data_IF_859450123236
#
_entry.id   IF_859450123236
#
_cell.length_a   1.000
_cell.length_b   1.000
_cell.length_c   1.000
_cell.angle_alpha   90.00
_cell.angle_beta   90.00
_cell.angle_gamma   90.00
#
_symmetry.space_group_name_H-M   'P 1'
#
loop_
_entity.id
_entity.type
_entity.pdbx_description
1 polymer ?
#
# COMPACT_ATOMS: atom_id res chain seq x y z
N UNK A 1 32.51 26.62 11.04
CA UNK A 1 31.28 26.60 10.07
C UNK A 1 30.38 26.17 10.92
N UNK A 2 28.81 26.65 10.86
CA UNK A 2 27.71 25.64 11.15
C UNK A 2 27.56 24.70 10.55
N UNK A 3 27.72 23.47 11.17
CA UNK A 3 26.88 22.32 10.29
C UNK A 3 25.90 22.69 9.71
N UNK A 4 25.85 22.71 8.19
CA UNK A 4 24.31 22.67 7.70
C UNK A 4 23.50 21.50 7.91
N UNK A 5 22.22 21.28 9.15
CA UNK A 5 21.90 20.07 8.66
C UNK A 5 21.07 19.98 7.87
N UNK A 6 21.43 19.32 6.94
CA UNK A 6 20.50 18.87 5.62
C UNK A 6 19.33 17.83 6.05
N UNK A 7 18.39 18.70 6.38
CA UNK A 7 17.13 18.04 6.49
C UNK A 7 16.32 16.89 5.56
N UNK A 8 16.82 17.24 4.00
CA UNK A 8 16.65 16.00 3.69
C UNK A 8 17.14 14.94 3.65
N UNK A 9 18.62 14.86 3.71
CA UNK A 9 19.62 13.91 4.02
C UNK A 9 19.14 13.16 5.39
N UNK A 10 19.00 13.84 6.49
CA UNK A 10 19.08 13.30 7.45
C UNK A 10 17.68 12.95 7.40
N UNK A 11 16.52 13.18 6.76
CA UNK A 11 15.00 12.45 6.30
C UNK A 11 15.60 10.71 6.01
N UNK A 12 15.88 10.90 4.48
CA UNK A 12 16.72 9.72 3.91
C UNK A 12 17.27 8.74 4.60
N UNK A 13 18.19 8.68 5.71
CA UNK A 13 18.77 8.57 6.21
C UNK A 13 17.89 7.58 7.43
N UNK A 14 16.65 8.28 7.92
CA UNK A 14 16.45 7.93 9.05
C UNK A 14 14.97 6.80 8.22
N UNK A 15 14.83 7.17 6.64
CA UNK A 15 13.66 6.11 6.49
C UNK A 15 14.90 4.52 6.19
N UNK A 16 16.12 4.97 5.91
CA UNK A 16 17.28 3.67 5.26
C UNK A 16 17.03 3.08 6.73
N UNK A 17 17.09 3.76 7.78
CA UNK A 17 17.56 2.89 9.06
C UNK A 17 15.69 2.27 9.58
N UNK A 18 15.09 2.87 9.45
CA UNK A 18 13.60 1.88 9.44
C UNK A 18 13.75 0.99 8.52
N UNK A 19 13.83 0.77 7.30
CA UNK A 19 13.83 -0.06 6.16
C UNK A 19 14.81 -1.19 6.72
N UNK A 20 15.97 -0.63 6.92
CA UNK A 20 16.74 -1.92 6.78
C UNK A 20 16.50 -2.59 8.39
N UNK A 21 15.99 -2.25 9.21
CA UNK A 21 15.56 -2.76 10.52
C UNK A 21 14.28 -4.10 10.13
N UNK A 22 13.50 -3.37 9.68
CA UNK A 22 12.21 -3.81 8.75
C UNK A 22 13.23 -5.31 8.17
N UNK A 23 13.74 -5.15 7.44
CA UNK A 23 14.21 -5.95 6.44
C UNK A 23 15.11 -7.18 7.50
N UNK A 24 15.85 -7.15 8.65
CA UNK A 24 16.41 -7.43 9.12
C UNK A 24 15.77 -8.26 10.64
N UNK A 25 14.95 -7.54 10.99
CA UNK A 25 14.64 -7.65 12.27
C UNK A 25 13.10 -7.92 12.34
N UNK A 26 12.21 -7.74 11.19
CA UNK A 26 10.44 -7.41 10.52
C UNK A 26 10.33 -6.69 11.45
N UNK A 27 8.79 -6.39 11.75
CA UNK A 27 8.10 -4.86 12.76
C UNK A 27 8.67 -5.51 14.24
N UNK A 28 10.00 -4.95 14.28
CA UNK A 28 10.29 -5.31 15.62
C UNK A 28 10.01 -3.53 16.64
N UNK A 29 10.28 -4.21 18.09
CA UNK A 29 10.18 -2.55 18.88
C UNK A 29 11.16 -2.02 18.50
N UNK A 30 12.74 -1.70 17.95
CA UNK A 30 13.29 -1.17 17.81
C UNK A 30 12.54 -0.37 16.17
N UNK A 31 12.22 -0.83 15.29
CA UNK A 31 11.41 -0.51 14.03
C UNK A 31 10.47 0.60 14.44
N UNK A 32 9.72 0.34 15.86
CA UNK A 32 8.84 0.89 16.18
C UNK A 32 8.91 2.30 16.97
N UNK A 33 10.47 2.24 17.82
CA UNK A 33 10.84 3.79 17.89
C UNK A 33 11.38 4.47 17.06
N UNK A 34 12.30 3.76 15.78
CA UNK A 34 12.62 5.16 14.83
C UNK A 34 11.73 5.72 14.25
N UNK A 35 10.26 4.50 13.79
CA UNK A 35 8.75 5.29 13.26
C UNK A 35 8.61 6.28 14.51
N UNK A 36 8.26 6.01 15.38
CA UNK A 36 7.89 7.15 16.16
C UNK A 36 8.62 8.32 16.51
N UNK A 37 10.31 8.60 16.27
CA UNK A 37 11.35 9.56 16.19
C UNK A 37 10.56 10.05 15.36
N UNK A 38 10.17 9.68 14.04
CA UNK A 38 10.05 9.96 12.75
C UNK A 38 8.84 10.95 12.68
N UNK A 39 7.68 10.43 13.20
CA UNK A 39 6.27 10.87 13.87
C UNK A 39 6.69 11.98 14.20
N UNK A 40 7.08 12.24 15.75
CA UNK A 40 7.15 13.21 16.55
C UNK A 40 7.23 14.42 15.43
N UNK A 41 8.17 14.69 14.49
CA UNK A 41 8.26 16.01 13.55
C UNK A 41 7.26 15.98 12.64
N UNK A 42 6.89 14.83 11.94
CA UNK A 42 6.03 15.12 10.66
C UNK A 42 3.97 15.76 11.36
N UNK A 43 4.13 14.61 12.55
CA UNK A 43 2.49 15.22 13.47
C UNK A 43 2.42 16.99 13.51
N UNK A 44 3.33 17.35 13.50
CA UNK A 44 3.60 19.19 13.96
C UNK A 44 3.54 19.59 12.69
N UNK A 45 3.05 19.39 11.32
CA UNK A 45 2.90 19.26 10.25
C UNK A 45 1.91 19.94 9.60
N UNK A 46 1.05 21.25 9.35
CA UNK A 46 -0.02 21.57 9.42
C UNK A 46 -0.34 20.97 7.28
N UNK A 47 1.09 20.61 6.70
CA UNK A 47 0.86 20.26 5.26
C UNK A 47 1.63 19.63 5.30
N UNK A 48 1.64 18.07 4.52
CA UNK A 48 2.56 17.58 4.22
C UNK A 48 2.80 17.28 2.45
N UNK A 49 4.12 17.97 2.42
CA UNK A 49 4.79 17.77 1.24
C UNK A 49 5.03 16.63 0.66
N UNK A 50 5.50 16.47 -0.42
CA UNK A 50 5.82 14.86 -0.94
C UNK A 50 7.16 14.58 -0.11
N UNK A 51 8.35 15.33 0.73
CA UNK A 51 9.12 14.49 0.69
C UNK A 51 8.92 14.23 2.72
N UNK A 52 7.47 14.28 3.14
CA UNK A 52 6.75 13.87 4.29
C UNK A 52 5.91 12.49 4.03
N UNK A 53 5.15 12.57 2.64
CA UNK A 53 4.90 11.43 2.07
C UNK A 53 5.52 10.44 1.94
N UNK A 54 6.90 10.65 1.26
CA UNK A 54 8.07 9.70 1.25
C UNK A 54 8.10 9.34 2.69
N UNK A 55 8.12 9.92 3.96
CA UNK A 55 8.88 9.27 5.05
C UNK A 55 7.12 8.48 5.52
N UNK A 56 6.11 9.02 5.51
CA UNK A 56 4.82 8.31 5.72
C UNK A 56 5.08 6.61 5.03
N UNK A 57 4.78 6.81 3.50
CA UNK A 57 5.21 5.80 3.30
C UNK A 57 5.79 4.53 4.06
N UNK A 58 6.85 4.69 4.85
CA UNK A 58 7.61 3.59 5.38
C UNK A 58 7.19 3.35 6.54
N UNK A 59 6.21 4.54 7.53
CA UNK A 59 6.06 5.06 9.19
C UNK A 59 4.65 4.12 9.22
N UNK A 60 3.67 4.17 8.20
CA UNK A 60 1.91 3.93 8.22
C UNK A 60 1.82 2.93 9.16
N UNK A 61 2.39 1.59 9.29
CA UNK A 61 2.21 0.20 9.41
C UNK A 61 2.43 -0.09 11.17
N UNK A 62 2.98 1.24 11.51
CA UNK A 62 3.52 1.37 13.00
C UNK A 62 2.70 1.94 13.84
N UNK A 63 1.69 2.46 13.04
CA UNK A 63 0.51 3.15 13.83
C UNK A 63 -1.05 2.55 14.16
N UNK A 64 -1.51 3.03 15.52
CA UNK A 64 -2.83 2.51 15.79
C UNK A 64 -4.00 2.64 14.92
N UNK A 65 -4.58 1.46 14.44
CA UNK A 65 -5.78 2.00 13.63
C UNK A 65 -6.90 3.36 13.65
N UNK A 66 -6.82 3.64 14.80
CA UNK A 66 -7.55 5.26 15.24
C UNK A 66 -6.25 6.20 14.73
N UNK A 67 -5.16 6.35 15.05
CA UNK A 67 -4.45 7.34 14.72
C UNK A 67 -4.21 7.10 13.05
N UNK A 68 -4.17 5.99 12.02
CA UNK A 68 -4.75 5.58 10.62
C UNK A 68 -6.07 6.45 9.94
N UNK A 69 -6.98 6.11 11.10
CA UNK A 69 -8.39 6.66 10.34
C UNK A 69 -8.40 8.54 10.60
N UNK A 70 -7.76 8.64 11.52
CA UNK A 70 -7.31 10.42 11.61
C UNK A 70 -6.56 11.14 10.83
N UNK A 71 -5.56 10.48 10.19
CA UNK A 71 -4.72 10.79 9.81
C UNK A 71 -5.12 11.01 7.69
N UNK A 72 -6.08 9.68 7.93
CA UNK A 72 -6.14 9.40 6.49
C UNK A 72 -6.77 10.20 5.46
N UNK A 73 -7.44 10.99 5.64
CA UNK A 73 -7.91 12.50 4.85
C UNK A 73 -7.50 13.29 4.87
N UNK A 74 -6.13 13.75 6.10
CA UNK A 74 -5.20 14.53 6.03
C UNK A 74 -4.13 13.81 4.69
N UNK A 75 -3.92 12.80 4.50
CA UNK A 75 -2.95 11.96 3.44
C UNK A 75 -3.50 12.14 2.08
N UNK A 76 -4.75 12.06 2.04
CA UNK A 76 -5.11 11.59 0.90
C UNK A 76 -5.32 13.54 -0.10
N UNK A 77 -5.95 14.13 1.19
CA UNK A 77 -6.21 15.50 1.05
C UNK A 77 -4.60 16.08 0.16
N UNK A 78 -3.45 15.64 1.00
CA UNK A 78 -2.32 15.93 0.45
C UNK A 78 -1.42 15.04 -0.69
N UNK A 79 -1.70 14.44 -1.30
CA UNK A 79 -1.80 13.81 -2.12
C UNK A 79 -2.24 13.94 -3.35
N UNK A 80 -3.32 14.13 -3.14
CA UNK A 80 -4.28 15.30 -4.38
C UNK A 80 -3.90 16.50 -4.87
N UNK A 81 -2.75 17.20 -4.26
CA UNK A 81 -2.28 18.21 -4.44
C UNK A 81 -1.37 17.68 -5.61
N UNK A 82 -0.50 16.61 -5.39
CA UNK A 82 0.34 16.38 -6.38
C UNK A 82 -0.13 15.40 -7.48
N UNK A 83 -1.80 15.35 -7.42
CA UNK A 83 -2.43 14.37 -9.18
C UNK A 83 -1.54 14.69 -10.31
N UNK A 84 -0.68 16.11 -10.89
CA UNK A 84 -0.66 15.88 -12.12
C UNK A 84 1.19 15.42 -12.25
N UNK A 85 1.49 15.64 -11.07
CA UNK A 85 3.47 15.66 -10.52
C UNK A 85 3.65 13.90 -10.69
N UNK A 86 4.43 13.83 -11.85
CA UNK A 86 4.48 12.06 -12.28
C UNK A 86 5.51 11.55 -10.94
N UNK A 87 6.43 12.31 -10.97
CA UNK A 87 7.69 11.52 -9.60
C UNK A 87 6.73 11.17 -8.57
N UNK A 88 5.55 11.46 -8.40
CA UNK A 88 5.12 11.10 -7.01
C UNK A 88 4.41 9.76 -6.96
N UNK A 89 4.14 9.31 -8.50
CA UNK A 89 3.01 8.05 -8.45
C UNK A 89 3.43 6.97 -6.90
N UNK A 90 4.85 6.83 -7.57
CA UNK A 90 5.45 5.58 -6.43
C UNK A 90 4.65 5.65 -5.05
N UNK A 91 5.29 6.68 -4.77
CA UNK A 91 4.80 7.17 -3.20
C UNK A 91 2.84 6.88 -2.90
N UNK A 92 2.72 7.63 -3.81
CA UNK A 92 1.18 7.27 -4.13
C UNK A 92 0.71 6.05 -3.78
N UNK A 93 1.18 4.61 -4.84
CA UNK A 93 1.12 3.10 -4.76
C UNK A 93 1.33 3.22 -3.49
N UNK A 94 2.46 3.61 -2.99
CA UNK A 94 3.23 2.73 -1.30
C UNK A 94 2.11 3.28 -0.02
N UNK A 95 1.87 4.38 -0.61
CA UNK A 95 0.80 5.04 0.76
C UNK A 95 -0.49 4.33 0.95
N UNK A 96 -0.94 4.13 -0.54
CA UNK A 96 -2.28 3.52 -0.83
C UNK A 96 -2.51 2.35 -0.66
N UNK A 97 -1.64 1.50 -0.52
CA UNK A 97 -1.42 0.17 -0.54
C UNK A 97 -1.17 -0.03 0.84
N UNK A 98 -0.32 0.64 1.74
CA UNK A 98 -0.40 0.45 3.07
C UNK A 98 -1.78 1.02 3.69
N UNK A 99 -2.45 1.75 3.11
CA UNK A 99 -3.90 2.28 4.09
C UNK A 99 -4.67 1.38 3.59
N UNK A 100 -4.57 0.55 2.51
CA UNK A 100 -5.68 -0.79 2.15
C UNK A 100 -5.51 -1.76 2.63
N UNK A 101 -4.30 -1.91 2.98
CA UNK A 101 -3.31 -3.11 4.10
C UNK A 101 -3.83 -3.32 5.28
N UNK A 102 -3.87 -1.53 5.55
CA UNK A 102 -3.92 -1.48 7.64
C UNK A 102 -5.84 -1.83 7.83
N UNK A 103 -6.52 -0.92 6.41
CA UNK A 103 -7.97 -1.12 6.67
C UNK A 103 -7.97 -2.88 6.67
N UNK A 104 -7.83 -3.57 5.75
CA UNK A 104 -8.35 -4.94 5.40
C UNK A 104 -8.01 -5.77 6.49
N UNK A 105 -6.89 -5.72 6.96
CA UNK A 105 -6.05 -6.69 8.39
C UNK A 105 -6.98 -6.07 9.45
N UNK A 106 -7.81 -5.19 10.01
CA UNK A 106 -8.49 -4.50 10.72
C UNK A 106 -10.26 -4.50 10.34
N UNK A 107 -10.34 -5.63 9.30
CA UNK A 107 -12.25 -5.65 9.20
C UNK A 107 -12.28 -4.65 9.08
N UNK A 108 -12.25 -3.40 8.19
CA UNK A 108 -12.85 -2.49 7.34
C UNK A 108 -12.74 -2.08 6.34
N UNK A 109 -13.48 -3.28 5.51
CA UNK A 109 -13.79 -3.70 4.04
C UNK A 109 -14.17 -2.04 3.62
N UNK A 110 -14.89 -1.51 3.97
CA UNK A 110 -15.79 -0.12 3.11
C UNK A 110 -14.53 0.68 2.86
N UNK A 111 -13.25 1.00 4.28
CA UNK A 111 -12.17 1.55 3.60
C UNK A 111 -11.34 1.32 3.11
N UNK A 112 -10.84 0.31 2.99
CA UNK A 112 -10.37 -0.87 2.13
C UNK A 112 -10.15 -0.50 0.62
N UNK A 113 -11.94 -0.65 0.55
CA UNK A 113 -12.77 -0.38 -0.85
C UNK A 113 -12.07 0.63 -1.24
N UNK A 114 -12.65 1.88 -0.68
CA UNK A 114 -12.38 3.13 -1.02
C UNK A 114 -10.83 3.58 -1.23
N UNK A 115 -10.05 3.13 -0.36
CA UNK A 115 -8.67 3.15 -0.87
C UNK A 115 -7.96 3.15 -1.75
N UNK A 116 -8.27 1.20 -2.05
CA UNK A 116 -8.18 0.61 -3.43
C UNK A 116 -8.55 0.98 -4.69
N UNK A 117 -10.11 1.91 -4.43
CA UNK A 117 -10.59 2.53 -5.72
C UNK A 117 -9.55 3.60 -6.34
N UNK A 118 -9.12 4.26 -5.55
CA UNK A 118 -7.61 5.08 -5.63
C UNK A 118 -6.76 4.32 -6.72
N UNK A 119 -6.22 2.87 -6.26
CA UNK A 119 -5.06 2.86 -6.71
C UNK A 119 -5.71 2.28 -8.18
N UNK A 120 -6.86 1.61 -8.62
CA UNK A 120 -6.94 0.89 -9.52
C UNK A 120 -6.95 2.20 -11.10
N UNK A 121 -7.64 3.13 -11.10
CA UNK A 121 -7.08 4.33 -11.88
C UNK A 121 -5.78 5.03 -12.15
N UNK A 122 -5.24 5.10 -11.04
CA UNK A 122 -3.75 5.51 -11.29
C UNK A 122 -2.82 4.32 -11.78
N UNK A 123 -2.85 2.62 -11.42
CA UNK A 123 -2.34 1.71 -12.20
C UNK A 123 -2.54 1.33 -13.16
N UNK A 124 -3.83 2.12 -14.34
CA UNK A 124 -4.07 1.95 -15.82
C UNK A 124 -3.21 2.76 -16.51
N UNK A 125 -3.18 4.02 -15.52
CA UNK A 125 -2.72 5.65 -16.01
C UNK A 125 -1.14 5.83 -16.09
N UNK A 126 -0.30 4.36 -15.15
CA UNK A 126 0.91 4.43 -15.53
C UNK A 126 1.19 3.12 -15.86
N UNK A 127 0.88 2.19 -16.36
CA UNK A 127 0.85 1.22 -16.75
C UNK A 127 1.54 0.14 -15.79
N UNK A 128 1.38 0.41 -14.75
CA UNK A 128 1.65 -0.69 -13.68
C UNK A 128 1.05 -1.96 -13.42
N UNK A 129 1.13 -2.92 -14.09
CA UNK A 129 0.17 -4.19 -14.05
C UNK A 129 0.54 -4.94 -12.85
N UNK A 130 1.59 -4.70 -12.06
CA UNK A 130 1.63 -5.29 -10.72
C UNK A 130 0.61 -4.31 -9.79
N UNK A 131 0.37 -3.43 -9.91
CA UNK A 131 -0.57 -2.46 -9.19
C UNK A 131 -1.96 -2.73 -9.66
N UNK A 132 -2.30 -3.05 -10.91
CA UNK A 132 -3.57 -3.12 -11.41
C UNK A 132 -4.29 -4.22 -10.86
N UNK A 133 -3.40 -5.52 -10.67
CA UNK A 133 -3.10 -7.09 -10.41
C UNK A 133 -3.50 -7.06 -8.86
N UNK A 134 -2.92 -6.03 -7.92
CA UNK A 134 -2.86 -5.81 -6.94
C UNK A 134 -4.62 -5.42 -6.30
N UNK A 135 -5.01 -4.06 -7.23
CA UNK A 135 -5.92 -3.61 -6.85
C UNK A 135 -6.97 -4.50 -7.41
N UNK A 136 -7.36 -5.43 -8.29
CA UNK A 136 -8.30 -5.67 -8.61
C UNK A 136 -8.70 -7.10 -7.70
N UNK A 137 -7.83 -7.88 -6.65
CA UNK A 137 -7.82 -9.02 -6.25
C UNK A 137 -8.47 -8.17 -4.49
N UNK A 138 -7.67 -7.05 -4.57
CA UNK A 138 -8.14 -5.96 -3.41
C UNK A 138 -9.40 -5.92 -3.05
N UNK A 139 -10.21 -5.29 -4.81
CA UNK A 139 -11.54 -4.72 -4.71
C UNK A 139 -12.09 -6.00 -4.66
N UNK A 140 -11.92 -6.83 -5.54
CA UNK A 140 -12.63 -8.63 -5.32
C UNK A 140 -12.77 -9.02 -3.73
N UNK A 141 -11.82 -8.88 -3.23
CA UNK A 141 -12.34 -8.82 -1.62
C UNK A 141 -13.19 -8.47 -0.89
N UNK A 142 -12.86 -7.57 -0.99
CA UNK A 142 -13.89 -6.40 -0.35
C UNK A 142 -15.45 -6.35 -0.50
N UNK A 143 -15.42 -6.47 -1.76
CA UNK A 143 -16.69 -6.52 -2.43
C UNK A 143 -17.48 -7.37 -2.39
N UNK A 144 -16.61 -8.97 -2.88
CA UNK A 144 -17.22 -10.44 -2.68
C UNK A 144 -17.15 -11.06 -4.51
N UNK A 145 -16.37 -9.99 -4.91
CA UNK A 145 -16.61 -10.41 -6.46
C UNK A 145 -15.17 -11.18 -6.69
N UNK A 146 -15.72 -12.16 -6.72
CA UNK A 146 -14.43 -13.55 -7.16
C UNK A 146 -14.09 -13.69 -8.74
N UNK A 147 -14.49 -12.87 -9.62
CA UNK A 147 -14.47 -12.83 -10.82
C UNK A 147 -12.86 -11.63 -11.09
N UNK A 148 -13.45 -10.79 -10.28
CA UNK A 148 -12.36 -9.50 -10.09
C UNK A 148 -11.06 -10.38 -9.60
N UNK A 149 -11.18 -11.12 -8.22
CA UNK A 149 -9.85 -11.85 -7.90
C UNK A 149 -9.33 -12.29 -9.29
N UNK A 150 -10.07 -13.55 -9.52
CA UNK A 150 -9.56 -14.04 -10.69
C UNK A 150 -8.94 -13.30 -11.51
N UNK A 151 -9.65 -12.39 -12.08
CA UNK A 151 -8.96 -11.59 -13.39
C UNK A 151 -7.31 -11.25 -12.67
N UNK A 152 -7.32 -10.39 -11.41
CA UNK A 152 -6.41 -10.11 -10.74
C UNK A 152 -5.11 -10.77 -10.58
N UNK A 153 -5.56 -12.03 -9.86
CA UNK A 153 -4.76 -13.00 -9.96
C UNK A 153 -3.90 -13.54 -11.55
N UNK A 154 -4.69 -13.77 -11.94
CA UNK A 154 -4.31 -14.42 -13.60
C UNK A 154 -3.02 -12.65 -14.52
N UNK A 155 -3.32 -12.19 -14.21
CA UNK A 155 -3.04 -10.70 -14.48
C UNK A 155 -1.28 -10.71 -13.25
N UNK A 156 -1.48 -11.13 -12.61
CA UNK A 156 -0.05 -10.80 -11.53
C UNK A 156 0.76 -12.62 -12.14
N UNK A 157 0.12 -13.61 -12.20
CA UNK A 157 0.52 -14.86 -12.98
C UNK A 157 1.15 -14.13 -14.47
N UNK A 158 0.69 -13.75 -15.07
CA UNK A 158 1.14 -13.40 -16.45
C UNK A 158 2.09 -12.79 -16.38
N UNK A 159 2.63 -11.68 -15.52
CA UNK A 159 3.58 -10.62 -15.37
C UNK A 159 4.79 -11.29 -14.45
N UNK A 160 4.55 -12.36 -14.22
CA UNK A 160 5.55 -13.18 -13.11
C UNK A 160 5.93 -12.32 -11.80
N UNK A 161 4.93 -12.02 -11.39
CA UNK A 161 5.07 -11.07 -9.69
C UNK A 161 4.70 -12.48 -8.90
N UNK A 162 5.41 -13.13 -8.78
CA UNK A 162 5.55 -14.57 -7.92
C UNK A 162 5.09 -14.31 -6.67
N UNK A 163 5.77 -13.36 -5.88
CA UNK A 163 5.90 -13.00 -4.34
C UNK A 163 4.34 -12.08 -3.84
N UNK A 164 4.32 -11.54 -5.35
CA UNK A 164 3.15 -10.63 -4.96
C UNK A 164 1.76 -11.47 -5.47
N UNK A 165 1.54 -12.17 -5.86
CA UNK A 165 0.49 -13.41 -6.39
C UNK A 165 0.46 -14.61 -4.85
N UNK A 166 1.28 -14.97 -4.20
CA UNK A 166 1.48 -15.76 -3.13
C UNK A 166 1.20 -15.11 -2.04
N UNK A 167 1.62 -14.31 -1.44
CA UNK A 167 1.08 -13.05 -0.69
C UNK A 167 -0.73 -12.83 -1.11
N UNK A 168 -0.67 -12.29 -1.92
CA UNK A 168 -2.71 -12.27 -2.60
C UNK A 168 -3.11 -12.99 -2.63
N UNK A 169 -2.69 -14.65 -3.02
CA UNK A 169 -3.79 -15.89 -2.75
C UNK A 169 -3.76 -16.07 -1.23
N UNK A 170 -2.98 -16.21 0.05
CA UNK A 170 -2.89 -16.32 1.28
C UNK A 170 -3.72 -14.95 1.65
N UNK A 171 -4.16 -13.78 1.26
CA UNK A 171 -4.95 -12.96 1.43
C UNK A 171 -6.70 -13.58 1.54
N UNK A 172 -6.73 -13.62 0.22
CA UNK A 172 -7.98 -14.31 -0.59
C UNK A 172 -8.37 -15.73 0.40
N UNK A 173 -7.56 -16.31 0.98
CA UNK A 173 -8.12 -17.38 1.66
C UNK A 173 -8.14 -17.06 2.67
N UNK A 174 -7.29 -15.90 3.54
CA UNK A 174 -8.22 -15.41 4.97
C UNK A 174 -9.44 -14.69 5.19
N UNK A 175 -9.95 -13.93 3.79
CA UNK A 175 -10.62 -12.94 3.77
C UNK A 175 -11.98 -13.76 3.03
N UNK A 176 -11.98 -15.24 1.76
CA UNK A 176 -12.88 -15.51 1.21
C UNK A 176 -13.16 -17.18 1.61
N UNK A 177 -14.21 -17.84 1.64
CA UNK A 177 -14.28 -19.21 2.06
C UNK A 177 -14.20 -20.14 1.20
N UNK A 178 -14.45 -19.62 -0.30
CA UNK A 178 -14.46 -20.69 -1.73
C UNK A 178 -13.06 -20.69 -2.08
N UNK A 179 -12.58 -22.15 -2.43
CA UNK A 179 -11.67 -22.18 -2.92
C UNK A 179 -11.83 -21.88 -4.43
N UNK A 180 -11.80 -21.69 -5.29
CA UNK A 180 -11.95 -21.25 -7.07
C UNK A 180 -12.64 -22.50 -7.25
N UNK A 181 -13.89 -22.56 -7.87
CA UNK A 181 -14.49 -23.31 -8.49
C UNK A 181 -13.37 -23.40 -9.99
N UNK A 182 -12.89 -24.31 -10.24
CA UNK A 182 -11.95 -24.55 -11.34
C UNK A 182 -13.51 -24.59 -12.46
N UNK A 183 -13.78 -23.34 -13.70
CA UNK A 183 -14.39 -23.41 -14.76
C UNK A 183 -13.03 -23.58 -16.07
N UNK A 184 -12.83 -25.05 -15.69
CA UNK A 184 -12.26 -26.30 -16.60
C UNK A 184 -13.46 -26.31 -17.69
N UNK A 185 -13.61 -25.60 -18.53
CA UNK A 185 -14.13 -25.52 -20.11
C UNK A 185 -13.16 -25.95 -21.24
N UNK A 186 -13.09 -27.21 -20.77
CA UNK A 186 -12.41 -28.04 -21.92
C UNK A 186 -13.06 -27.66 -23.19
N UNK A 187 -12.58 -27.47 -24.13
CA UNK A 187 -12.58 -27.09 -26.10
C UNK A 187 -12.45 -28.96 -26.43
N UNK A 188 -12.69 -29.59 -25.84
CA UNK A 188 -13.38 -30.50 -26.92
C UNK A 188 -14.62 -30.55 -27.86
N UNK A 189 -13.48 -30.03 -29.29
CA UNK A 189 -14.25 -30.00 -30.59
C UNK A 189 -13.61 -31.23 -31.28
N UNK A 190 -14.62 -31.55 -32.21
CA UNK A 190 -14.70 -33.27 -32.96
C UNK A 190 -13.48 -32.98 -33.90
#
# INVERSE_FOLDING_TARGET
MKAHHDIPVSNILRMANILIEIRKNKISSQAQVLAQQLWTDLEKRDTFYESDLNLLSVILYFFPLETIQNITEKILTSLNKYKHYKEIHSTQFSILANLSTIYLYNNRLDDCQRITEMILPLAKQTKRYDKLGFAQVRLGICQGDDALIQKGLQLLELTEETTLLENLKEEVKQHRTSPFSHVSRGISAP
#
